data_IF_215718091268
#
_entry.id   IF_215718091268
#
_cell.length_a   1.000
_cell.length_b   1.000
_cell.length_c   1.000
_cell.angle_alpha   90.00
_cell.angle_beta   90.00
_cell.angle_gamma   90.00
#
_symmetry.space_group_name_H-M   'P 1'
#
loop_
_entity.id
_entity.type
_entity.pdbx_description
1 polymer ?
#
# COMPACT_ATOMS: atom_id res chain seq x y z
N UNK A 1 34.67 20.35 11.16
CA UNK A 1 34.42 21.62 11.50
C UNK A 1 32.37 21.48 12.26
N UNK A 2 32.80 22.19 13.37
CA UNK A 2 31.50 21.54 14.02
C UNK A 2 30.41 23.20 13.64
N UNK A 3 29.62 22.47 12.87
CA UNK A 3 28.17 23.50 12.56
C UNK A 3 27.31 23.40 13.15
N UNK A 4 26.22 24.43 12.96
CA UNK A 4 25.27 24.31 13.63
C UNK A 4 24.00 23.77 12.48
N UNK A 5 22.90 22.68 13.52
CA UNK A 5 21.82 22.35 12.91
C UNK A 5 21.54 23.00 11.65
N UNK A 6 21.49 24.62 11.57
CA UNK A 6 20.80 25.44 10.83
C UNK A 6 21.56 25.64 10.03
N UNK A 7 23.47 25.81 9.51
CA UNK A 7 24.32 25.61 8.90
C UNK A 7 24.16 24.50 7.89
N UNK A 8 23.98 23.38 8.55
CA UNK A 8 24.15 22.10 8.13
C UNK A 8 22.87 21.73 7.32
N UNK A 9 21.65 22.46 7.53
CA UNK A 9 20.31 22.65 7.37
C UNK A 9 20.27 23.27 5.67
N UNK A 10 20.99 24.68 5.74
CA UNK A 10 20.53 25.44 4.96
C UNK A 10 21.71 24.74 3.77
N UNK A 11 22.79 24.23 4.05
CA UNK A 11 24.06 23.55 3.26
C UNK A 11 23.29 22.71 2.25
N UNK A 12 22.53 21.44 3.10
CA UNK A 12 21.94 20.56 2.28
C UNK A 12 20.61 20.69 1.37
N UNK A 13 19.58 21.84 1.57
CA UNK A 13 18.83 22.41 1.24
C UNK A 13 19.16 22.90 0.25
N UNK A 14 20.52 24.06 0.07
CA UNK A 14 20.82 24.40 -1.05
C UNK A 14 21.40 23.78 -2.10
N UNK A 15 21.82 22.26 -1.69
CA UNK A 15 22.62 21.37 -2.58
C UNK A 15 21.46 20.83 -3.46
N UNK A 16 20.18 19.93 -2.65
CA UNK A 16 19.01 19.71 -3.23
C UNK A 16 18.59 20.50 -4.17
N UNK A 17 18.29 21.59 -4.00
CA UNK A 17 17.46 22.51 -4.64
C UNK A 17 18.47 22.82 -6.04
N UNK A 18 19.57 22.91 -5.67
CA UNK A 18 20.53 23.05 -7.00
C UNK A 18 20.66 21.73 -7.85
N UNK A 19 20.18 20.79 -7.75
CA UNK A 19 19.89 19.55 -8.15
C UNK A 19 18.54 19.15 -8.58
N UNK A 20 17.84 20.36 -8.48
CA UNK A 20 16.46 20.54 -9.37
C UNK A 20 16.11 19.23 -8.37
N UNK A 21 15.82 19.38 -6.90
CA UNK A 21 14.83 18.85 -6.20
C UNK A 21 13.99 19.28 -5.74
N UNK A 22 12.44 19.55 -5.88
CA UNK A 22 11.59 20.32 -5.85
C UNK A 22 11.68 20.30 -4.03
N UNK A 23 11.54 19.63 -3.60
CA UNK A 23 11.09 19.59 -2.31
C UNK A 23 12.32 19.51 -1.01
N UNK A 24 13.38 20.16 -1.63
CA UNK A 24 14.56 20.59 -1.06
C UNK A 24 14.54 20.47 0.36
N UNK A 25 13.33 22.14 0.78
CA UNK A 25 13.30 22.46 2.09
C UNK A 25 12.90 21.53 3.06
N UNK A 26 11.35 20.19 2.16
CA UNK A 26 11.37 19.29 3.90
C UNK A 26 12.07 18.19 3.49
N UNK A 27 12.89 17.71 2.52
CA UNK A 27 13.89 16.72 2.33
C UNK A 27 15.14 17.12 3.34
N UNK A 28 15.87 18.16 2.82
CA UNK A 28 16.89 18.38 4.15
C UNK A 28 16.49 18.82 5.16
N UNK A 29 15.32 18.58 5.74
CA UNK A 29 14.66 18.59 7.21
C UNK A 29 14.58 16.59 7.74
N UNK A 30 14.11 16.36 7.01
CA UNK A 30 14.16 14.51 7.15
C UNK A 30 15.47 13.66 7.04
N UNK A 31 16.65 14.40 6.27
CA UNK A 31 17.73 13.71 6.21
C UNK A 31 18.40 14.50 7.58
N UNK A 32 18.48 15.35 8.12
CA UNK A 32 18.65 15.95 9.34
C UNK A 32 18.03 15.28 10.41
N UNK A 33 16.81 14.90 10.69
CA UNK A 33 16.31 14.59 11.42
C UNK A 33 16.44 12.47 11.42
N UNK A 34 16.58 11.98 10.42
CA UNK A 34 17.25 11.01 10.33
C UNK A 34 18.63 10.51 10.47
N UNK A 35 19.13 11.56 10.09
CA UNK A 35 20.81 11.74 10.40
C UNK A 35 20.80 11.68 12.30
N UNK A 36 20.03 12.86 12.87
CA UNK A 36 20.13 12.98 14.39
C UNK A 36 19.42 12.27 14.69
N UNK A 37 18.44 11.22 14.81
CA UNK A 37 17.26 10.53 15.64
C UNK A 37 16.50 11.73 15.94
N UNK A 38 16.45 12.92 15.84
CA UNK A 38 15.03 14.10 16.36
C UNK A 38 14.19 14.18 15.96
N UNK A 39 13.26 14.64 16.28
CA UNK A 39 12.00 14.89 15.36
C UNK A 39 11.89 16.15 14.69
N UNK A 40 10.98 16.61 13.48
CA UNK A 40 10.74 17.80 13.24
C UNK A 40 10.89 19.14 14.21
N UNK A 41 10.19 18.67 15.53
CA UNK A 41 9.78 19.50 16.19
C UNK A 41 11.18 19.99 17.49
N UNK A 42 11.99 18.81 17.54
CA UNK A 42 13.10 18.66 18.13
C UNK A 42 14.38 19.46 17.41
N UNK A 43 13.90 19.01 16.29
CA UNK A 43 15.22 19.91 15.23
C UNK A 43 15.03 21.08 14.92
N UNK A 44 13.57 21.94 14.83
CA UNK A 44 13.48 22.87 15.07
C UNK A 44 13.92 23.63 16.33
N UNK A 45 13.58 23.47 17.68
CA UNK A 45 14.00 23.70 18.92
C UNK A 45 15.48 23.86 19.04
N UNK A 46 16.01 23.06 17.97
CA UNK A 46 17.41 22.95 18.67
C UNK A 46 18.10 23.48 17.35
N UNK A 47 17.41 24.16 16.48
CA UNK A 47 18.18 24.56 14.70
C UNK A 47 19.52 25.61 15.50
N UNK A 48 19.95 26.28 16.16
CA UNK A 48 21.13 26.94 16.81
C UNK A 48 22.22 26.46 17.32
N UNK A 49 21.80 25.17 17.81
CA UNK A 49 22.75 24.20 18.69
C UNK A 49 23.79 23.47 17.41
N UNK A 50 25.35 23.59 17.95
CA UNK A 50 26.10 22.57 17.34
C UNK A 50 25.39 21.08 16.76
N UNK A 51 26.12 20.60 15.88
CA UNK A 51 25.93 19.30 15.56
C UNK A 51 27.29 18.65 16.00
N UNK A 52 27.15 17.44 16.26
CA UNK A 52 28.37 16.52 16.29
C UNK A 52 28.86 16.68 15.29
N UNK A 53 30.50 15.73 14.93
CA UNK A 53 30.81 15.55 13.49
C UNK A 53 29.87 14.53 12.76
N UNK A 54 29.82 13.43 13.92
CA UNK A 54 29.12 12.17 13.21
C UNK A 54 27.58 12.45 13.10
N UNK A 55 27.02 13.58 13.25
CA UNK A 55 25.56 14.04 12.65
C UNK A 55 25.85 14.62 11.78
N UNK A 56 26.72 15.28 11.36
CA UNK A 56 27.01 15.74 10.06
C UNK A 56 27.88 15.31 9.17
N UNK A 57 28.84 14.00 9.65
CA UNK A 57 29.11 13.22 8.41
C UNK A 57 27.73 12.11 7.75
N UNK A 58 27.08 11.57 8.50
CA UNK A 58 25.63 11.15 8.69
C UNK A 58 25.09 12.00 7.44
N UNK A 59 24.69 13.05 8.16
CA UNK A 59 23.64 13.88 7.60
C UNK A 59 24.27 14.00 5.88
N UNK A 60 25.47 14.73 5.52
CA UNK A 60 26.25 14.59 4.15
C UNK A 60 26.11 12.96 3.64
N UNK A 61 26.38 12.53 3.94
CA UNK A 61 26.67 10.71 3.53
C UNK A 61 24.94 10.45 2.74
N UNK A 62 24.05 11.11 3.70
CA UNK A 62 22.39 10.67 3.00
C UNK A 62 22.30 12.16 2.29
N UNK A 63 22.36 12.94 2.23
CA UNK A 63 22.06 13.91 0.95
C UNK A 63 22.91 13.33 -0.25
N UNK A 64 24.21 12.74 -0.35
CA UNK A 64 25.35 12.52 -1.38
C UNK A 64 24.02 10.83 -2.07
N UNK A 65 23.62 9.86 -1.14
CA UNK A 65 23.09 9.10 -1.47
C UNK A 65 21.69 9.57 -1.99
N UNK A 66 20.74 10.84 -1.68
CA UNK A 66 20.17 11.20 -2.35
C UNK A 66 20.29 11.96 -3.48
N UNK A 67 21.33 12.52 -3.63
CA UNK A 67 21.63 13.26 -4.91
C UNK A 67 22.11 11.88 -6.04
N UNK A 68 22.10 10.90 -5.90
CA UNK A 68 22.28 9.64 -6.43
C UNK A 68 21.39 9.31 -6.85
N UNK A 69 19.58 9.65 -6.76
CA UNK A 69 18.26 9.41 -6.93
C UNK A 69 18.02 8.35 -5.92
N UNK A 70 18.66 7.70 -4.45
CA UNK A 70 17.53 7.01 -3.84
C UNK A 70 16.46 7.93 -3.49
N UNK A 71 15.20 7.38 -3.25
CA UNK A 71 14.38 8.29 -2.72
C UNK A 71 14.14 8.06 -1.12
N UNK A 72 13.80 9.87 -1.03
CA UNK A 72 13.95 10.04 0.78
C UNK A 72 13.69 8.78 1.63
N UNK A 73 11.97 8.66 0.86
CA UNK A 73 11.76 7.36 1.77
C UNK A 73 12.27 6.23 2.47
N UNK A 74 13.48 5.69 1.26
CA UNK A 74 14.26 4.57 1.41
C UNK A 74 15.64 5.38 3.07
N UNK A 75 16.17 6.68 2.48
CA UNK A 75 17.42 7.23 3.07
C UNK A 75 16.44 7.24 4.63
N UNK A 76 15.38 7.68 4.95
CA UNK A 76 14.99 8.21 6.25
C UNK A 76 14.36 6.70 6.62
N UNK A 77 14.02 5.49 6.41
CA UNK A 77 13.16 4.55 6.27
C UNK A 77 12.04 4.67 7.19
N UNK A 78 11.23 5.74 6.72
CA UNK A 78 10.20 5.57 7.38
C UNK A 78 9.30 6.37 6.46
N UNK A 79 8.07 6.13 6.42
CA UNK A 79 6.68 7.23 5.55
C UNK A 79 5.27 6.95 6.05
N UNK A 80 4.61 8.30 5.82
CA UNK A 80 3.89 8.02 6.36
C UNK A 80 2.72 8.17 5.13
N UNK A 81 1.37 7.41 5.54
CA UNK A 81 0.43 6.59 5.06
C UNK A 81 -1.17 6.80 6.03
N UNK A 82 -1.78 7.37 4.94
CA UNK A 82 -3.14 7.55 5.96
C UNK A 82 -3.11 8.38 7.75
N UNK A 83 -1.81 9.46 7.91
CA UNK A 83 -1.10 9.64 8.98
C UNK A 83 -0.35 8.83 9.86
N UNK A 84 -0.32 7.57 9.61
CA UNK A 84 0.34 6.60 10.55
C UNK A 84 1.85 6.46 9.85
N UNK A 85 2.79 6.04 10.42
CA UNK A 85 4.38 5.99 9.87
C UNK A 85 4.10 4.65 9.85
N UNK A 86 5.16 4.21 8.86
CA UNK A 86 5.39 3.14 8.31
C UNK A 86 6.80 2.81 8.17
N UNK A 87 7.21 1.77 8.58
CA UNK A 87 8.95 1.17 8.05
C UNK A 87 8.83 0.82 6.13
N UNK A 88 9.91 1.65 5.62
CA UNK A 88 9.71 1.05 4.80
C UNK A 88 11.48 1.18 4.09
N UNK A 89 11.81 -0.14 2.89
CA UNK A 89 13.07 -0.10 2.32
C UNK A 89 12.96 -0.54 0.81
N UNK A 90 13.79 -0.72 -0.38
CA UNK A 90 13.76 -1.16 -1.55
C UNK A 90 13.52 -2.52 -0.87
N UNK A 91 12.38 -3.11 -0.26
CA UNK A 91 12.20 -4.40 -0.43
C UNK A 91 10.90 -4.10 -0.85
N UNK A 92 9.90 -3.13 -0.47
CA UNK A 92 8.65 -3.03 -1.69
C UNK A 92 8.26 -1.49 -1.89
N UNK A 93 7.34 -1.35 -2.60
CA UNK A 93 6.82 -0.15 -3.21
C UNK A 93 6.76 0.83 -1.65
N UNK A 94 7.42 2.37 -2.33
CA UNK A 94 6.77 3.27 -1.50
C UNK A 94 5.24 3.53 -1.49
N UNK A 95 4.76 3.76 0.37
CA UNK A 95 3.22 4.05 -0.33
C UNK A 95 3.24 5.23 -1.04
N UNK A 96 2.41 5.58 -1.78
CA UNK A 96 1.55 6.51 -2.34
C UNK A 96 0.74 7.34 -2.29
N UNK A 97 0.25 8.17 -1.93
CA UNK A 97 -0.36 9.13 -1.67
C UNK A 97 -2.05 9.01 -2.32
N UNK A 98 -1.94 8.43 -4.04
CA UNK A 98 -3.22 7.93 -4.09
C UNK A 98 -3.47 6.47 -3.69
N UNK A 99 -2.67 5.49 -3.23
CA UNK A 99 -2.89 4.94 -2.45
C UNK A 99 -4.38 4.83 -1.37
N UNK A 100 -3.51 6.18 -0.79
CA UNK A 100 -5.13 5.73 0.54
C UNK A 100 -6.18 5.97 0.18
N UNK A 101 -6.51 6.07 -0.94
CA UNK A 101 -8.21 5.76 -1.13
C UNK A 101 -8.41 4.83 -1.12
N UNK A 102 -7.74 3.50 -1.60
CA UNK A 102 -7.48 2.10 -1.58
C UNK A 102 -8.05 1.97 -0.23
N UNK A 103 -7.68 2.49 1.08
CA UNK A 103 -7.38 2.15 1.92
C UNK A 103 -8.83 3.04 2.67
N UNK A 104 -9.24 4.01 2.32
CA UNK A 104 -10.32 4.66 3.00
C UNK A 104 -11.87 3.95 2.03
N UNK A 105 -11.99 3.58 1.06
CA UNK A 105 -13.16 2.87 0.59
C UNK A 105 -13.38 1.85 0.89
N UNK A 106 -11.72 0.38 1.27
CA UNK A 106 -11.93 -0.31 2.09
C UNK A 106 -12.85 -0.03 3.65
N UNK A 107 -12.35 0.56 4.14
CA UNK A 107 -12.86 0.68 5.20
C UNK A 107 -14.30 1.61 5.41
N UNK A 108 -14.66 1.82 4.34
CA UNK A 108 -16.20 2.88 4.17
C UNK A 108 -17.09 1.27 3.52
N UNK A 109 -16.73 0.23 3.15
CA UNK A 109 -17.26 -0.87 2.95
C UNK A 109 -17.28 -1.94 4.44
N UNK A 110 -16.48 -1.87 4.86
CA UNK A 110 -15.83 -2.61 6.14
C UNK A 110 -17.16 -1.60 7.34
N UNK A 111 -17.47 -0.69 7.45
CA UNK A 111 -18.26 0.20 8.16
C UNK A 111 -19.82 -0.77 8.11
N UNK A 112 -20.38 -1.15 6.56
CA UNK A 112 -21.34 -1.06 6.28
C UNK A 112 -22.17 -2.40 7.14
N UNK A 113 -20.74 -3.42 7.56
CA UNK A 113 -21.20 -4.71 8.09
C UNK A 113 -20.90 -4.49 10.29
N UNK A 114 -21.97 -5.11 10.33
CA UNK A 114 -22.09 -5.04 12.28
C UNK A 114 -20.73 -6.51 12.52
N UNK A 115 -20.16 -6.02 13.71
CA UNK A 115 -19.49 -6.73 14.26
C UNK A 115 -18.06 -7.35 13.49
N UNK A 116 -17.29 -8.29 14.16
CA UNK A 116 -16.02 -8.25 13.24
C UNK A 116 -15.75 -8.60 12.14
N UNK A 117 -15.02 -8.27 11.10
CA UNK A 117 -14.67 -7.93 10.22
C UNK A 117 -13.28 -8.32 9.73
N UNK A 118 -12.72 -8.92 8.57
CA UNK A 118 -11.75 -9.66 7.53
C UNK A 118 -11.39 -8.91 6.57
N UNK A 119 -9.93 -8.16 6.41
CA UNK A 119 -9.60 -7.16 5.48
C UNK A 119 -8.63 -8.33 4.77
N UNK A 120 -7.96 -8.60 3.28
CA UNK A 120 -7.40 -9.39 2.92
C UNK A 120 -6.51 -8.11 1.53
N UNK A 121 -5.34 -8.18 2.24
CA UNK A 121 -4.55 -7.03 1.47
C UNK A 121 -3.75 -8.00 0.45
N UNK A 122 -3.74 -8.18 -0.62
CA UNK A 122 -2.67 -9.06 -1.70
C UNK A 122 -1.82 -7.74 -2.37
N UNK A 123 -0.58 -8.30 -2.46
CA UNK A 123 0.26 -7.63 -3.28
C UNK A 123 0.70 -6.44 -2.10
N UNK A 124 0.52 -6.99 -0.61
CA UNK A 124 0.79 -5.73 0.20
C UNK A 124 1.89 -5.32 0.40
N UNK A 125 3.00 -5.06 0.38
CA UNK A 125 4.12 -4.31 0.06
C UNK A 125 4.39 -4.43 1.76
N UNK A 126 4.63 -2.78 1.92
CA UNK A 126 4.58 -2.46 3.28
C UNK A 126 3.90 -2.98 4.26
N UNK A 127 2.25 -3.75 3.63
CA UNK A 127 1.40 -3.65 4.59
C UNK A 127 0.75 -2.77 4.78
N UNK A 128 0.80 -1.25 3.85
CA UNK A 128 0.30 0.20 4.76
C UNK A 128 -0.96 0.10 4.18
N UNK A 129 -2.06 -0.80 3.68
CA UNK A 129 -3.27 -0.73 3.18
C UNK A 129 -4.38 -1.42 3.98
N UNK A 130 -3.50 -2.70 4.73
CA UNK A 130 -4.54 -3.55 5.42
C UNK A 130 -3.99 -3.58 6.31
N UNK A 131 -2.86 -2.63 6.98
CA UNK A 131 -2.47 -2.37 8.57
C UNK A 131 -3.39 -1.21 8.81
N UNK A 132 -3.16 0.26 7.89
CA UNK A 132 -3.95 1.18 7.81
C UNK A 132 -5.66 0.73 8.41
N UNK A 133 -6.17 -0.08 7.65
CA UNK A 133 -7.37 -0.39 7.67
C UNK A 133 -7.83 -1.19 9.21
N UNK A 134 -7.05 -2.30 9.42
CA UNK A 134 -7.11 -2.65 11.14
C UNK A 134 -6.83 -1.52 11.96
N UNK A 135 -5.90 -0.80 11.87
CA UNK A 135 -5.39 0.40 12.90
C UNK A 135 -6.66 1.10 13.42
N UNK A 136 -7.24 1.64 12.30
CA UNK A 136 -8.05 2.73 12.32
C UNK A 136 -9.75 1.71 12.75
N UNK A 137 -9.99 0.93 12.18
CA UNK A 137 -11.37 -0.31 12.62
C UNK A 137 -10.93 -1.15 13.57
N UNK A 138 -11.56 -0.75 14.75
CA UNK A 138 -10.99 -2.00 15.72
C UNK A 138 -11.39 -3.27 15.64
N UNK A 139 -12.44 -3.43 15.13
CA UNK A 139 -13.18 -4.91 15.13
C UNK A 139 -12.45 -5.35 13.89
N UNK A 140 -11.78 -4.70 13.22
CA UNK A 140 -11.23 -5.61 11.98
C UNK A 140 -9.74 -6.08 12.04
N UNK A 141 -9.49 -7.75 11.30
CA UNK A 141 -8.58 -8.12 11.27
C UNK A 141 -7.99 -7.99 9.77
N UNK A 142 -6.49 -7.78 9.71
CA UNK A 142 -6.31 -7.58 8.71
C UNK A 142 -5.32 -9.25 8.34
N UNK A 143 -5.41 -9.37 7.16
CA UNK A 143 -4.13 -10.65 6.31
C UNK A 143 -3.74 -10.20 5.26
N UNK A 144 -2.08 -10.07 5.16
CA UNK A 144 -1.64 -9.27 4.68
C UNK A 144 -0.40 -10.30 3.65
N UNK A 145 -0.87 -10.51 2.52
CA UNK A 145 0.07 -11.32 1.98
C UNK A 145 0.82 -10.92 0.20
N UNK A 146 1.72 -11.36 0.74
CA UNK A 146 2.65 -10.98 -0.62
C UNK A 146 4.23 -12.34 -0.76
N UNK A 147 4.77 -11.80 -2.23
CA UNK A 147 5.48 -12.97 -2.57
C UNK A 147 6.59 -13.00 -2.27
N UNK A 148 7.47 -11.88 -1.75
CA UNK A 148 8.57 -10.82 -1.52
C UNK A 148 8.59 -11.37 -0.30
N UNK A 149 10.06 -12.19 0.54
CA UNK A 149 10.41 -12.19 1.51
C UNK A 149 10.63 -10.78 2.63
N UNK A 150 11.02 -10.17 1.92
CA UNK A 150 11.63 -8.74 2.34
C UNK A 150 10.16 -7.54 2.69
N UNK A 151 9.27 -7.90 1.84
CA UNK A 151 7.99 -7.36 2.04
C UNK A 151 7.45 -7.76 3.13
N UNK A 152 6.99 -9.06 3.67
CA UNK A 152 7.16 -9.72 4.51
C UNK A 152 7.85 -9.13 5.85
N UNK A 153 8.82 -9.50 5.77
CA UNK A 153 10.01 -8.54 6.95
C UNK A 153 9.39 -7.26 7.25
N UNK A 154 9.09 -6.42 6.45
CA UNK A 154 8.11 -5.01 6.53
C UNK A 154 7.06 -5.37 6.77
N UNK A 155 6.12 -6.04 6.56
CA UNK A 155 4.66 -6.24 7.10
C UNK A 155 4.69 -6.80 8.50
N UNK A 156 5.72 -7.97 9.20
CA UNK A 156 5.98 -7.95 10.31
C UNK A 156 6.39 -6.97 11.20
N UNK A 157 7.63 -5.92 10.82
CA UNK A 157 7.95 -4.80 11.56
C UNK A 157 6.62 -3.65 11.72
N UNK A 158 6.17 -3.26 10.60
CA UNK A 158 4.97 -2.63 10.95
C UNK A 158 3.49 -3.10 11.61
N UNK A 159 3.31 -4.15 11.38
CA UNK A 159 2.38 -4.60 12.50
C UNK A 159 3.20 -5.00 13.80
N UNK A 160 4.08 -4.71 14.09
CA UNK A 160 4.62 -4.50 15.57
C UNK A 160 4.19 -3.19 16.07
N UNK A 161 5.08 -2.25 15.09
CA UNK A 161 4.76 -0.84 15.44
C UNK A 161 3.65 -0.11 15.55
N UNK A 162 2.48 -0.52 14.99
CA UNK A 162 1.14 -0.37 14.85
C UNK A 162 0.43 -1.50 16.13
N UNK A 163 1.15 -1.93 17.01
CA UNK A 163 0.39 -2.76 18.13
C UNK A 163 -0.32 -4.01 17.54
N UNK A 164 -0.63 -4.52 16.16
CA UNK A 164 -1.54 -5.02 15.50
C UNK A 164 -1.12 -6.45 16.01
N UNK A 165 -0.04 -7.02 16.72
CA UNK A 165 0.04 -8.64 17.09
C UNK A 165 -1.30 -9.03 17.60
N UNK A 166 -1.84 -10.19 16.65
CA UNK A 166 -3.18 -11.00 16.87
C UNK A 166 -4.12 -10.33 16.40
N UNK A 167 -4.56 -9.13 15.64
CA UNK A 167 -5.32 -8.33 14.88
C UNK A 167 -4.81 -8.75 13.02
N UNK A 168 -3.31 -8.60 12.96
CA UNK A 168 -2.95 -8.72 11.75
C UNK A 168 -1.80 -9.94 11.47
N UNK A 169 -2.12 -10.47 10.42
CA UNK A 169 -1.41 -11.48 10.28
C UNK A 169 -0.68 -11.59 8.76
N UNK A 170 0.27 -11.81 8.67
CA UNK A 170 1.18 -11.82 6.94
C UNK A 170 1.80 -13.26 6.58
N UNK A 171 1.15 -13.33 5.34
CA UNK A 171 1.25 -15.25 4.81
C UNK A 171 2.39 -14.61 3.80
N UNK A 172 3.00 -15.71 3.42
CA UNK A 172 3.73 -15.73 2.08
C UNK A 172 2.92 -16.23 1.12
N UNK A 173 2.89 -15.63 0.19
CA UNK A 173 1.66 -16.32 -0.99
C UNK A 173 1.84 -15.90 -2.21
N UNK A 174 1.72 -16.25 -3.66
CA UNK A 174 1.31 -15.79 -5.27
C UNK A 174 0.23 -15.39 -5.40
N UNK A 175 -0.08 -13.66 -5.31
CA UNK A 175 -1.80 -13.70 -5.88
C UNK A 175 -2.09 -14.26 -7.75
N UNK A 176 -1.47 -14.51 -8.23
CA UNK A 176 -1.45 -15.44 -9.14
C UNK A 176 -1.61 -17.08 -9.34
N UNK A 177 -1.98 -17.27 -7.76
CA UNK A 177 -2.09 -18.56 -7.61
C UNK A 177 -3.29 -18.81 -6.67
N UNK A 178 -4.32 -19.69 -6.42
CA UNK A 178 -5.79 -20.10 -6.13
C UNK A 178 -5.21 -20.14 -4.77
N UNK A 179 -5.86 -19.02 -3.65
CA UNK A 179 -5.71 -19.01 -2.12
C UNK A 179 -5.81 -20.40 -1.37
N UNK A 180 -5.26 -20.89 -0.42
CA UNK A 180 -5.40 -21.92 0.15
C UNK A 180 -6.72 -21.83 0.96
N UNK A 181 -7.61 -22.68 1.12
CA UNK A 181 -8.73 -22.81 1.97
C UNK A 181 -8.70 -22.46 3.42
N UNK A 182 -7.06 -22.90 3.95
CA UNK A 182 -7.47 -22.55 5.35
C UNK A 182 -7.02 -21.04 5.69
N UNK A 183 -7.36 -20.29 4.75
CA UNK A 183 -7.52 -18.31 4.42
C UNK A 183 -8.68 -17.85 5.23
N UNK A 184 -9.97 -19.24 5.11
CA UNK A 184 -11.21 -18.46 5.01
C UNK A 184 -11.56 -17.30 4.35
N UNK A 185 -12.96 -16.80 4.27
CA UNK A 185 -13.53 -16.12 3.85
C UNK A 185 -13.29 -14.34 4.58
N UNK A 186 -13.38 -13.42 3.76
CA UNK A 186 -12.88 -12.03 3.86
C UNK A 186 -14.52 -11.24 3.45
N UNK A 187 -14.25 -9.70 4.25
CA UNK A 187 -15.63 -9.31 4.14
C UNK A 187 -14.99 -8.11 2.62
N UNK A 188 -13.88 -8.09 2.82
CA UNK A 188 -13.16 -6.52 1.47
C UNK A 188 -11.74 -7.34 1.09
N UNK A 189 -11.91 -7.47 -0.15
CA UNK A 189 -10.07 -7.44 -0.45
C UNK A 189 -9.29 -6.59 -0.77
N UNK A 190 -8.72 -6.54 -0.87
CA UNK A 190 -7.84 -5.33 -1.75
C UNK A 190 -6.64 -5.54 -2.59
N UNK A 191 -5.97 -4.94 -3.22
CA UNK A 191 -5.32 -5.12 -3.81
C UNK A 191 -4.65 -4.02 -4.49
N UNK A 192 -3.40 -3.42 -4.60
CA UNK A 192 -2.44 -2.70 -5.35
C UNK A 192 -1.40 -3.53 -5.80
N UNK A 193 -1.44 -3.43 -7.06
CA UNK A 193 -0.94 -5.16 -7.63
C UNK A 193 -0.17 -4.23 -8.72
N UNK A 194 1.01 -4.75 -9.38
CA UNK A 194 1.76 -4.40 -10.32
C UNK A 194 0.94 -4.42 -11.23
N UNK A 195 1.18 -3.29 -12.29
CA UNK A 195 0.11 -2.49 -13.17
C UNK A 195 0.83 -1.87 -14.54
N UNK A 196 2.31 -1.88 -14.28
CA UNK A 196 2.98 -1.13 -15.57
C UNK A 196 3.12 -2.03 -16.61
N UNK A 197 2.81 -1.58 -17.58
CA UNK A 197 3.60 -2.99 -18.90
C UNK A 197 4.66 -3.08 -18.71
N UNK A 198 5.60 -4.11 -18.98
CA UNK A 198 6.39 -4.93 -19.18
C UNK A 198 7.66 -3.74 -20.36
N UNK A 199 6.94 -3.16 -21.32
CA UNK A 199 7.42 -2.43 -21.81
C UNK A 199 7.65 -1.32 -21.84
N UNK A 200 7.09 -0.45 -20.69
CA UNK A 200 6.89 0.65 -20.29
C UNK A 200 7.90 1.16 -19.18
N UNK A 201 8.58 0.20 -18.56
CA UNK A 201 9.40 -0.19 -17.24
C UNK A 201 10.91 0.40 -17.65
N UNK A 202 10.87 0.58 -19.11
CA UNK A 202 12.35 1.74 -19.18
C UNK A 202 11.91 2.87 -19.11
N UNK A 203 11.26 3.38 -19.44
CA UNK A 203 10.92 5.09 -18.85
C UNK A 203 10.50 5.33 -18.32
N UNK A 204 10.06 4.68 -17.00
CA UNK A 204 9.97 5.39 -15.69
C UNK A 204 11.68 5.98 -14.85
N UNK A 205 11.25 7.14 -13.95
CA UNK A 205 11.82 8.03 -13.53
C UNK A 205 13.21 7.23 -12.72
N UNK A 206 14.35 7.34 -13.09
CA UNK A 206 15.81 6.81 -12.08
C UNK A 206 15.40 6.61 -10.91
N UNK A 207 14.82 7.28 -10.13
CA UNK A 207 14.95 7.35 -8.59
C UNK A 207 13.36 6.28 -8.28
N UNK A 208 12.83 5.68 -9.43
CA UNK A 208 11.53 4.55 -9.36
C UNK A 208 12.51 3.12 -9.78
N UNK A 209 13.20 3.36 -11.33
CA UNK A 209 13.66 1.89 -11.67
C UNK A 209 14.90 1.14 -11.02
N UNK A 210 15.99 2.34 -10.73
CA UNK A 210 16.96 2.38 -9.44
C UNK A 210 16.96 1.99 -8.37
N UNK A 211 15.49 1.90 -7.86
CA UNK A 211 15.49 1.71 -6.28
C UNK A 211 14.15 0.69 -5.74
N UNK A 212 13.01 1.27 -6.47
CA UNK A 212 12.00 -0.02 -6.17
C UNK A 212 12.19 -1.39 -6.90
N UNK A 213 11.84 -2.44 -6.32
CA UNK A 213 11.74 -3.63 -6.77
C UNK A 213 11.09 -3.53 -7.79
N UNK A 214 11.56 -4.24 -9.23
CA UNK A 214 10.65 -4.73 -10.27
C UNK A 214 9.47 -5.14 -10.05
N UNK A 215 9.22 -6.34 -9.43
CA UNK A 215 8.42 -7.18 -9.15
C UNK A 215 7.34 -6.63 -8.54
N UNK A 216 7.38 -5.23 -7.80
CA UNK A 216 5.97 -4.60 -7.35
C UNK A 216 5.67 -3.49 -8.50
N UNK A 217 6.26 -3.13 -10.05
CA UNK A 217 5.92 -2.48 -11.06
C UNK A 217 5.67 -3.38 -12.11
N UNK A 218 6.24 -4.38 -12.75
CA UNK A 218 6.02 -5.19 -13.58
C UNK A 218 4.56 -5.92 -13.72
N UNK A 219 3.72 -5.24 -14.48
CA UNK A 219 1.94 -6.28 -14.81
C UNK A 219 1.88 -6.65 -15.74
N UNK A 220 2.98 -7.20 -16.40
CA UNK A 220 2.73 -8.31 -17.71
C UNK A 220 2.70 -7.32 -18.88
N UNK A 221 2.86 -7.93 -20.32
CA UNK A 221 2.65 -7.05 -21.32
C UNK A 221 1.93 -5.88 -21.53
N UNK A 222 0.55 -6.09 -20.59
CA UNK A 222 -0.38 -4.87 -21.08
C UNK A 222 -0.85 -4.23 -19.41
N UNK A 223 0.05 -4.91 -18.78
CA UNK A 223 -0.19 -4.24 -17.23
C UNK A 223 -1.47 -4.77 -16.18
N UNK A 224 -2.42 -5.87 -17.07
CA UNK A 224 -3.38 -6.13 -16.53
C UNK A 224 -3.63 -7.83 -16.10
N UNK A 225 -2.13 -8.59 -15.76
CA UNK A 225 -2.06 -10.16 -15.24
C UNK A 225 -2.75 -10.16 -14.34
N UNK A 226 -2.15 -9.58 -13.48
CA UNK A 226 -2.74 -9.41 -11.63
C UNK A 226 -4.30 -9.38 -11.76
N UNK A 227 -4.90 -8.29 -12.12
CA UNK A 227 -6.04 -8.08 -12.12
C UNK A 227 -6.82 -9.46 -12.80
N UNK A 228 -6.46 -10.02 -13.91
CA UNK A 228 -6.99 -11.09 -14.67
C UNK A 228 -7.03 -12.22 -13.77
N UNK A 229 -6.00 -12.35 -13.06
CA UNK A 229 -5.49 -13.78 -11.88
C UNK A 229 -6.46 -13.13 -10.99
N UNK A 230 -5.88 -12.43 -10.17
CA UNK A 230 -6.63 -12.04 -8.71
C UNK A 230 -8.05 -12.34 -9.01
N UNK A 231 -9.11 -11.85 -10.17
CA UNK A 231 -10.64 -11.70 -10.47
C UNK A 231 -10.55 -13.22 -10.53
N UNK A 232 -10.16 -13.94 -11.24
CA UNK A 232 -10.40 -14.90 -11.41
C UNK A 232 -9.98 -16.24 -10.36
N UNK A 233 -9.22 -15.63 -9.26
CA UNK A 233 -8.74 -16.93 -8.67
C UNK A 233 -9.42 -17.03 -7.20
N UNK A 234 -9.18 -15.65 -7.07
CA UNK A 234 -9.29 -15.01 -5.38
C UNK A 234 -11.17 -15.11 -5.21
N UNK A 235 -11.73 -14.98 -5.69
CA UNK A 235 -13.57 -14.73 -5.55
C UNK A 235 -14.15 -15.38 -4.50
N UNK A 236 -13.18 -16.76 -4.48
CA UNK A 236 -13.11 -17.47 -3.45
C UNK A 236 -13.02 -17.19 -2.48
N UNK A 237 -12.36 -16.68 -1.86
CA UNK A 237 -11.68 -16.01 -0.56
C UNK A 237 -12.98 -14.69 -0.11
N UNK A 238 -13.51 -14.79 -1.01
CA UNK A 238 -14.97 -13.11 -0.26
C UNK A 238 -15.86 -14.05 -0.07
N UNK A 239 -16.41 -13.53 0.89
CA UNK A 239 -17.69 -13.63 1.65
C UNK A 239 -18.90 -13.23 0.58
N UNK A 240 -19.76 -14.22 0.33
CA UNK A 240 -21.10 -13.75 -0.37
C UNK A 240 -21.33 -11.86 -0.06
N UNK A 241 -21.23 -11.50 -0.99
CA UNK A 241 -21.70 -10.17 -0.80
C UNK A 241 -20.88 -8.93 -0.25
N UNK A 242 -19.14 -9.59 -0.41
CA UNK A 242 -18.12 -9.17 -0.42
C UNK A 242 -17.49 -8.03 -1.23
N UNK A 243 -16.47 -7.40 -0.66
CA UNK A 243 -15.79 -6.70 -1.96
C UNK A 243 -14.33 -6.39 -2.02
N UNK A 244 -14.18 -6.57 -3.61
CA UNK A 244 -12.98 -6.09 -4.44
C UNK A 244 -12.62 -5.42 -4.34
N UNK A 245 -11.36 -4.85 -4.29
CA UNK A 245 -11.27 -3.12 -4.62
C UNK A 245 -9.69 -3.22 -5.23
N UNK A 246 -9.31 -3.21 -6.01
CA UNK A 246 -7.96 -2.63 -7.29
C UNK A 246 -7.61 -0.86 -6.91
N UNK A 247 -6.26 -0.95 -6.43
CA UNK A 247 -6.07 0.44 -6.89
C UNK A 247 -5.67 -0.20 -8.72
N UNK A 248 -5.53 0.82 -9.64
CA UNK A 248 -5.42 1.12 -10.66
C UNK A 248 -4.95 1.91 -11.18
N UNK A 249 -3.67 1.82 -12.43
CA UNK A 249 -2.96 2.54 -13.20
C UNK A 249 -3.81 3.86 -14.33
N UNK A 250 -3.24 4.37 -14.55
CA UNK A 250 -3.65 5.38 -15.54
C UNK A 250 -4.59 4.58 -17.11
N UNK A 251 -5.75 5.06 -17.20
CA UNK A 251 -6.30 4.70 -18.20
C UNK A 251 -6.61 3.11 -18.25
N UNK A 252 -6.47 2.40 -17.19
CA UNK A 252 -7.23 0.86 -16.95
C UNK A 252 -7.90 0.18 -16.46
N UNK A 253 -8.55 1.20 -16.18
CA UNK A 253 -10.09 1.53 -14.78
C UNK A 253 -11.18 0.81 -16.02
N UNK A 254 -11.34 0.98 -16.96
CA UNK A 254 -12.50 0.30 -17.57
C UNK A 254 -12.20 -0.73 -18.06
N UNK A 255 -11.09 -1.58 -18.31
CA UNK A 255 -10.75 -2.39 -18.45
C UNK A 255 -10.92 -3.43 -17.57
N UNK A 256 -10.18 -2.80 -16.28
CA UNK A 256 -10.27 -3.93 -14.88
C UNK A 256 -12.35 -4.00 -14.87
N UNK A 257 -12.68 -2.85 -14.56
CA UNK A 257 -14.21 -2.61 -14.42
C UNK A 257 -14.85 -3.82 -15.01
N UNK A 258 -14.54 -4.09 -16.79
CA UNK A 258 -14.72 -4.90 -17.66
C UNK A 258 -14.60 -6.43 -17.35
N UNK A 259 -13.14 -6.74 -16.60
CA UNK A 259 -12.91 -8.23 -16.30
C UNK A 259 -13.76 -8.62 -14.74
N UNK A 260 -14.46 -7.35 -13.88
CA UNK A 260 -15.04 -8.07 -12.72
C UNK A 260 -16.63 -8.22 -13.52
N UNK A 261 -17.18 -7.41 -14.28
CA UNK A 261 -18.26 -7.60 -14.72
C UNK A 261 -18.16 -9.36 -15.56
N UNK A 262 -17.03 -9.50 -16.34
CA UNK A 262 -16.66 -11.02 -16.49
C UNK A 262 -16.83 -11.79 -15.65
N UNK A 263 -16.52 -11.48 -14.66
CA UNK A 263 -15.72 -12.43 -13.16
C UNK A 263 -17.34 -12.57 -12.53
N UNK A 264 -18.33 -12.08 -12.87
CA UNK A 264 -19.48 -11.94 -12.25
C UNK A 264 -20.05 -11.08 -10.84
N UNK A 265 -19.40 -10.40 -10.72
CA UNK A 265 -19.17 -9.49 -10.10
C UNK A 265 -20.38 -8.08 -10.09
N UNK A 266 -20.73 -7.40 -8.94
CA UNK A 266 -22.06 -6.61 -9.11
C UNK A 266 -21.53 -5.12 -8.35
N UNK A 267 -22.40 -4.09 -8.59
CA UNK A 267 -22.03 -3.15 -8.12
C UNK A 267 -20.72 -2.45 -8.34
N UNK A 268 -20.44 -2.34 -10.01
CA UNK A 268 -18.92 -1.99 -9.99
C UNK A 268 -18.84 -0.65 -10.03
N UNK A 269 -18.16 -0.19 -9.57
CA UNK A 269 -17.73 1.71 -9.71
C UNK A 269 -15.84 1.66 -10.00
N UNK A 270 -15.76 2.69 -10.00
CA UNK A 270 -14.82 3.55 -10.46
C UNK A 270 -14.58 4.84 -9.68
N UNK A 271 -14.23 4.83 -8.45
CA UNK A 271 -13.61 6.25 -8.18
C UNK A 271 -12.33 6.79 -8.59
N UNK A 272 -12.70 8.23 -8.57
CA UNK A 272 -11.12 9.16 -9.33
C UNK A 272 -10.56 10.06 -7.84
N UNK A 273 -9.32 10.11 -8.08
CA UNK A 273 -8.80 10.79 -6.80
C UNK A 273 -9.01 12.53 -7.18
N UNK A 274 -8.13 13.05 -6.14
CA UNK A 274 -8.68 14.60 -5.94
C UNK A 274 -8.01 15.53 -7.55
N UNK A 275 -7.57 14.34 -7.99
CA UNK A 275 -6.73 14.91 -9.76
C UNK A 275 -7.47 14.63 -10.78
N UNK A 276 -8.80 14.31 -10.42
CA UNK A 276 -10.15 13.62 -11.59
C UNK A 276 -9.45 12.17 -11.98
N UNK A 277 -8.32 11.61 -12.10
CA UNK A 277 -7.54 10.37 -12.41
C UNK A 277 -8.26 8.92 -11.61
N UNK A 278 -8.88 8.39 -12.39
CA UNK A 278 -9.40 7.01 -11.82
C UNK A 278 -8.28 6.02 -11.60
N UNK A 279 -8.63 5.53 -10.29
CA UNK A 279 -7.48 5.16 -9.21
C UNK A 279 -7.91 4.03 -8.59
N UNK A 280 -9.18 3.86 -8.12
CA UNK A 280 -9.57 2.64 -7.56
C UNK A 280 -11.28 1.89 -8.19
N UNK A 281 -10.88 1.06 -8.96
CA UNK A 281 -12.07 -0.13 -9.67
C UNK A 281 -12.81 -0.90 -8.00
N UNK A 282 -13.63 -1.46 -7.82
CA UNK A 282 -14.14 -1.76 -6.94
C UNK A 282 -15.67 -2.86 -7.52
N UNK A 283 -15.51 -3.90 -7.02
CA UNK A 283 -16.95 -4.89 -7.50
C UNK A 283 -16.88 -5.60 -6.14
N UNK A 284 -18.42 -6.32 -5.94
CA UNK A 284 -19.37 -6.72 -4.80
C UNK A 284 -19.47 -7.95 -5.65
N UNK A 285 -18.73 -9.31 -5.13
CA UNK A 285 -19.49 -10.81 -4.93
C UNK A 285 -20.94 -10.81 -5.05
N UNK A 286 -21.82 -11.43 -5.69
CA UNK A 286 -22.60 -12.01 -5.56
C UNK A 286 -23.19 -12.34 -4.17
N UNK A 287 -24.59 -11.73 -3.76
CA UNK A 287 -24.96 -12.28 -2.34
C UNK A 287 -25.57 -13.79 -2.57
N UNK A 288 -25.71 -14.46 -2.26
CA UNK A 288 -26.38 -16.09 -2.29
C UNK A 288 -27.40 -15.93 -2.51
N UNK A 289 -27.88 -16.58 -3.66
CA UNK A 289 -29.30 -16.03 -3.65
C UNK A 289 -30.00 -17.13 -2.09
N UNK A 290 -30.98 -16.93 -1.94
CA UNK A 290 -31.69 -17.51 -0.86
C UNK A 290 -32.67 -17.89 -1.87
N UNK A 291 -32.67 -19.81 -1.94
CA UNK A 291 -33.44 -20.39 -2.73
C UNK A 291 -34.71 -20.59 -2.11
N UNK A 292 -35.97 -19.90 -1.92
CA UNK A 292 -37.04 -20.01 -1.29
C UNK A 292 -37.23 -21.40 -1.10
N UNK A 293 -37.86 -21.68 0.17
CA UNK A 293 -38.12 -23.31 0.61
C UNK A 293 -38.99 -23.87 0.08
N UNK A 294 -39.27 -23.26 -1.45
CA UNK A 294 -40.81 -24.04 -1.91
C UNK A 294 -40.70 -25.27 -2.51
N UNK A 295 -39.69 -26.22 -1.70
CA UNK A 295 -39.47 -27.71 -1.86
C UNK A 295 -39.81 -28.61 -0.87
N UNK A 296 -40.46 -28.09 0.22
CA UNK A 296 -40.49 -28.69 1.72
C UNK A 296 -42.08 -28.93 1.69
N UNK A 297 -42.89 -28.13 0.89
CA UNK A 297 -44.66 -28.54 1.07
C UNK A 297 -45.27 -29.19 0.79
N UNK A 298 -44.09 -30.02 -0.94
CA UNK A 298 -44.66 -30.74 -1.72
C UNK A 298 -44.43 -32.80 -1.34
N UNK A 299 -44.39 -32.33 -0.28
CA UNK A 299 -43.88 -33.77 0.03
C UNK A 299 -44.74 -34.26 1.46
N UNK A 300 -45.74 -33.31 2.20
CA UNK A 300 -46.80 -33.78 2.95
C UNK A 300 -47.97 -34.42 2.58
N UNK A 301 -48.94 -34.31 1.21
CA UNK A 301 -49.89 -34.33 0.97
C UNK A 301 -49.61 -35.26 -0.12
N UNK A 302 -49.13 -36.50 -0.17
CA UNK A 302 -49.59 -37.92 -0.57
C UNK A 302 -48.84 -39.06 0.60
N UNK A 303 -49.46 -38.89 1.36
CA UNK A 303 -49.23 -39.92 2.45
C UNK A 303 -50.49 -40.45 3.51
#
# INVERSE_FOLDING_TARGET
>A
MTSTYHDLYLKIRMSLSSAGIEAAQLEAREILCAASGKTAEELYRDISLYTTEAIAEQALALQERRLAGEPIAYLVGEWSFCGLPFYVSPAALIPRVDTEMLAQLAMNRLKEHQGSTRVLDLCAGTGCVGLTVAALMKNTRAVLVDLSDGALDLCKRNIRRHKLTGRAVYLKGDALQPPSHALGQFDVLVCNPPYIPTGDLAGLDASVKGFEPMMALDGGADGLDFYRGITSLWQPALKPGGHLLYEVGIGQAEQVAWLLVKAGYENIRITRDTGGIDRVVEGQRPKEQEIPDLLHETLEEEG
#
